data_IF_053757554497
#
_entry.id   IF_053757554497
#
_cell.length_a   1.000
_cell.length_b   1.000
_cell.length_c   1.000
_cell.angle_alpha   90.00
_cell.angle_beta   90.00
_cell.angle_gamma   90.00
#
_symmetry.space_group_name_H-M   'P 1'
#
loop_
_entity.id
_entity.type
_entity.pdbx_description
1 polymer ?
#
# COMPACT_ATOMS: atom_id res chain seq x y z
N UNK A 1 -64.81 25.35 25.66
CA UNK A 1 -63.03 24.42 25.79
C UNK A 1 -62.58 24.05 24.82
N UNK A 2 -61.43 23.93 24.57
CA UNK A 2 -60.37 22.71 23.73
C UNK A 2 -60.38 23.18 22.65
N UNK A 3 -59.47 23.89 21.88
CA UNK A 3 -58.92 23.36 20.65
C UNK A 3 -57.30 23.87 20.31
N UNK A 4 -56.21 24.47 21.17
CA UNK A 4 -55.41 24.86 20.74
C UNK A 4 -54.05 24.09 21.03
N UNK A 5 -53.80 23.19 21.06
CA UNK A 5 -52.73 22.09 21.14
C UNK A 5 -52.01 21.07 20.53
N UNK A 6 -52.16 21.18 18.65
CA UNK A 6 -51.27 20.77 17.89
C UNK A 6 -50.51 20.99 17.13
N UNK A 7 -50.30 22.61 17.58
CA UNK A 7 -48.84 22.88 16.57
C UNK A 7 -47.98 23.16 17.02
N UNK A 8 -47.26 23.52 18.66
CA UNK A 8 -46.29 23.06 19.40
C UNK A 8 -45.35 21.82 19.29
N UNK A 9 -46.24 20.87 19.25
CA UNK A 9 -45.33 19.69 18.90
C UNK A 9 -44.64 18.67 17.89
N UNK A 10 -45.49 19.33 16.22
CA UNK A 10 -45.26 19.60 14.95
C UNK A 10 -43.24 20.36 15.02
N UNK A 11 -43.11 21.46 15.52
CA UNK A 11 -42.65 22.18 15.18
C UNK A 11 -40.95 21.48 15.90
N UNK A 12 -41.45 21.37 17.66
CA UNK A 12 -40.37 20.34 18.22
C UNK A 12 -39.68 18.86 17.60
N UNK A 13 -40.65 18.74 16.90
CA UNK A 13 -40.28 17.27 16.33
C UNK A 13 -39.64 17.09 15.06
N UNK A 14 -39.84 18.56 14.61
CA UNK A 14 -39.05 18.92 12.97
C UNK A 14 -37.52 19.23 13.13
N UNK A 15 -37.29 19.89 14.66
CA UNK A 15 -35.56 20.44 14.76
C UNK A 15 -34.89 19.78 14.96
N UNK A 16 -35.05 18.28 15.92
CA UNK A 16 -34.54 17.13 15.64
C UNK A 16 -33.86 16.68 14.92
N UNK A 17 -34.63 16.55 13.33
CA UNK A 17 -35.00 15.67 12.12
C UNK A 17 -33.84 16.51 11.49
N UNK A 18 -33.93 18.05 10.78
CA UNK A 18 -33.40 18.64 10.78
C UNK A 18 -32.29 19.36 10.90
N UNK A 19 -31.70 19.11 11.86
CA UNK A 19 -30.09 18.54 12.83
C UNK A 19 -29.68 17.12 12.20
N UNK A 20 -30.30 16.16 12.38
CA UNK A 20 -30.23 14.80 11.99
C UNK A 20 -29.37 14.84 10.48
N UNK A 21 -30.37 15.22 9.58
CA UNK A 21 -30.17 15.55 8.13
C UNK A 21 -29.08 16.47 7.66
N UNK A 22 -28.54 17.48 8.69
CA UNK A 22 -27.96 18.02 7.86
C UNK A 22 -26.21 17.51 8.73
N UNK A 23 -26.23 16.53 9.64
CA UNK A 23 -25.15 15.58 10.13
C UNK A 23 -24.65 15.03 9.34
N UNK A 24 -25.90 13.86 8.75
CA UNK A 24 -25.46 12.79 7.17
C UNK A 24 -24.71 13.59 6.17
N UNK A 25 -24.55 14.21 5.66
CA UNK A 25 -24.25 14.89 4.15
C UNK A 25 -22.47 15.36 5.05
N UNK A 26 -22.68 15.86 5.66
CA UNK A 26 -21.32 16.74 6.71
C UNK A 26 -20.45 15.35 6.96
N UNK A 27 -20.93 14.47 7.52
CA UNK A 27 -20.38 12.99 7.92
C UNK A 27 -19.78 12.33 6.68
N UNK A 28 -20.84 12.18 5.68
CA UNK A 28 -20.23 11.76 4.42
C UNK A 28 -18.92 12.62 3.25
N UNK A 29 -19.45 13.74 3.32
CA UNK A 29 -18.30 14.47 2.91
C UNK A 29 -16.75 14.97 3.78
N UNK A 30 -16.83 14.94 4.83
CA UNK A 30 -15.71 14.23 5.62
C UNK A 30 -15.32 13.14 5.37
N UNK A 31 -16.34 11.99 5.46
CA UNK A 31 -15.51 10.38 5.07
C UNK A 31 -15.05 10.74 3.42
N UNK A 32 -15.65 11.48 2.55
CA UNK A 32 -15.02 11.11 1.52
C UNK A 32 -13.77 12.18 0.90
N UNK A 33 -13.70 13.25 1.58
CA UNK A 33 -12.21 13.86 1.38
C UNK A 33 -11.52 13.49 1.91
N UNK A 34 -11.78 12.55 3.27
CA UNK A 34 -10.76 11.61 3.68
C UNK A 34 -10.22 10.58 2.71
N UNK A 35 -11.12 9.76 2.26
CA UNK A 35 -10.84 8.71 1.42
C UNK A 35 -10.26 9.20 -0.06
N UNK A 36 -10.62 10.68 -0.31
CA UNK A 36 -10.15 11.34 -1.82
C UNK A 36 -8.55 11.59 -0.76
N UNK A 37 -8.11 12.24 0.01
CA UNK A 37 -6.73 12.29 0.20
C UNK A 37 -5.72 10.68 0.68
N UNK A 38 -6.47 9.81 0.95
CA UNK A 38 -6.01 8.60 1.00
C UNK A 38 -5.49 7.99 -0.69
N UNK A 39 -6.71 8.05 -1.48
CA UNK A 39 -6.64 7.42 -2.20
C UNK A 39 -5.06 8.64 -3.33
N UNK A 40 -5.42 9.76 -3.45
CA UNK A 40 -4.50 10.31 -3.95
C UNK A 40 -2.73 10.30 -3.45
N UNK A 41 -2.46 9.73 -2.26
CA UNK A 41 -1.53 9.88 -1.41
C UNK A 41 -1.01 8.23 -2.17
N UNK A 42 -2.06 7.18 -1.80
CA UNK A 42 -1.80 5.76 -2.91
C UNK A 42 -1.59 6.02 -4.16
N UNK A 43 -2.02 6.15 -5.25
CA UNK A 43 -2.20 6.25 -6.20
C UNK A 43 -0.54 7.10 -6.87
N UNK A 44 -0.44 8.18 -6.33
CA UNK A 44 1.06 8.16 -6.44
C UNK A 44 1.91 7.23 -5.97
N UNK A 45 1.77 7.11 -4.26
CA UNK A 45 3.02 5.99 -4.20
C UNK A 45 3.07 4.58 -5.29
N UNK A 46 1.59 4.61 -5.67
CA UNK A 46 1.90 3.02 -7.03
C UNK A 46 2.44 3.64 -8.26
N UNK A 47 2.64 4.91 -8.58
CA UNK A 47 3.60 5.37 -9.63
C UNK A 47 4.96 5.20 -9.17
N UNK A 48 5.42 5.45 -8.16
CA UNK A 48 6.71 5.17 -7.75
C UNK A 48 7.15 3.16 -8.06
N UNK A 49 6.71 2.64 -7.60
CA UNK A 49 6.61 1.07 -7.37
C UNK A 49 7.62 0.73 -8.49
N UNK A 50 7.30 0.86 -9.75
CA UNK A 50 8.35 0.81 -11.06
C UNK A 50 9.67 1.38 -10.99
N UNK A 51 9.30 2.15 -10.11
CA UNK A 51 10.79 2.87 -9.67
C UNK A 51 11.40 2.32 -8.88
N UNK A 52 11.06 1.73 -7.55
CA UNK A 52 11.54 0.55 -6.49
C UNK A 52 12.05 -0.70 -7.34
N UNK A 53 10.98 -1.23 -8.39
CA UNK A 53 11.45 -2.42 -9.22
C UNK A 53 12.74 -2.03 -10.00
N UNK A 54 13.02 -0.94 -9.92
CA UNK A 54 14.03 -0.56 -11.22
C UNK A 54 15.48 -0.32 -9.90
N UNK A 55 15.41 -0.12 -8.47
CA UNK A 55 16.16 0.20 -7.92
C UNK A 55 16.58 -1.42 -7.49
N UNK A 56 15.82 -2.34 -7.52
CA UNK A 56 15.96 -3.65 -6.89
C UNK A 56 16.55 -4.59 -7.88
N UNK A 57 16.09 -4.37 -9.53
CA UNK A 57 16.67 -4.81 -10.61
C UNK A 57 18.46 -4.77 -10.76
N UNK A 58 18.79 -2.84 -10.30
CA UNK A 58 19.73 -2.53 -10.34
C UNK A 58 21.18 -2.96 -9.29
N UNK A 59 20.36 -3.70 -8.58
CA UNK A 59 21.29 -4.08 -7.35
C UNK A 59 21.35 -5.66 -7.62
N UNK A 60 20.66 -6.00 -7.85
CA UNK A 60 20.37 -7.33 -8.62
C UNK A 60 21.19 -7.79 -9.46
N UNK A 61 21.56 -6.84 -10.45
CA UNK A 61 22.60 -6.51 -11.72
C UNK A 61 23.63 -6.91 -11.08
N UNK A 62 24.27 -6.85 -9.77
CA UNK A 62 25.69 -6.61 -8.74
C UNK A 62 25.81 -8.16 -8.47
N UNK A 63 26.72 -8.88 -9.48
CA UNK A 63 27.14 -10.00 -8.43
C UNK A 63 27.30 -9.90 -7.09
N UNK A 64 27.51 -10.99 -6.03
CA UNK A 64 27.15 -11.00 -4.87
C UNK A 64 28.50 -10.61 -4.40
N UNK A 65 29.52 -11.38 -4.72
CA UNK A 65 30.97 -11.04 -4.67
C UNK A 65 31.26 -9.33 -4.54
N UNK A 66 30.48 -8.73 -5.33
CA UNK A 66 31.51 -7.38 -5.62
C UNK A 66 30.69 -6.28 -4.95
N UNK A 67 29.30 -6.67 -4.25
CA UNK A 67 28.40 -6.04 -3.27
C UNK A 67 29.15 -5.30 -2.26
N UNK A 68 30.16 -5.85 -1.76
CA UNK A 68 30.72 -5.38 -0.56
C UNK A 68 32.30 -5.66 -0.47
N UNK A 69 32.62 -5.89 -1.86
CA UNK A 69 34.33 -6.16 -2.45
C UNK A 69 34.93 -4.44 -2.47
N UNK A 70 35.09 -3.68 -0.72
CA UNK A 70 35.69 -2.80 -0.54
C UNK A 70 37.35 -2.50 -0.98
N UNK A 71 37.82 -3.49 -0.65
CA UNK A 71 39.65 -3.68 -1.10
C UNK A 71 39.54 -3.97 -2.93
N UNK A 72 39.17 -4.50 -3.54
CA UNK A 72 39.49 -4.37 -5.19
C UNK A 72 38.20 -3.64 -6.07
N UNK A 73 37.27 -3.24 -5.39
CA UNK A 73 35.93 -2.85 -6.20
C UNK A 73 35.50 -1.56 -5.36
N UNK A 74 35.76 -0.84 -4.25
CA UNK A 74 35.70 0.24 -3.13
C UNK A 74 34.90 1.63 -4.01
N UNK A 75 34.61 2.01 -5.23
CA UNK A 75 33.72 2.13 -5.96
C UNK A 75 32.43 1.74 -6.30
N UNK A 76 32.60 0.51 -6.51
CA UNK A 76 30.94 -0.20 -6.76
C UNK A 76 30.95 -0.25 -5.70
N UNK A 77 31.23 -1.04 -4.62
CA UNK A 77 30.82 -1.59 -2.84
C UNK A 77 29.86 -0.16 -2.71
N UNK A 78 31.00 1.14 -2.53
CA UNK A 78 30.07 2.16 -1.93
C UNK A 78 28.74 2.65 -2.79
N UNK A 79 28.71 2.77 -4.32
CA UNK A 79 27.89 2.68 -5.06
C UNK A 79 26.39 1.97 -5.04
N UNK A 80 26.66 0.69 -4.34
CA UNK A 80 26.12 -0.16 -4.35
C UNK A 80 25.18 -0.10 -3.20
N UNK A 81 25.93 0.02 -2.18
CA UNK A 81 25.52 0.63 -0.58
C UNK A 81 24.40 1.81 -0.65
N UNK A 82 25.13 2.73 -1.34
CA UNK A 82 24.17 4.22 -1.63
C UNK A 82 22.68 3.68 -2.48
N UNK A 83 22.76 2.90 -3.57
CA UNK A 83 21.11 2.78 -3.81
C UNK A 83 20.98 1.62 -3.11
N UNK A 84 21.18 0.97 -1.59
CA UNK A 84 20.60 -0.21 -0.98
C UNK A 84 19.59 1.02 -0.15
N UNK A 85 20.72 2.08 0.63
CA UNK A 85 19.92 2.63 1.20
C UNK A 85 18.89 3.62 0.86
N UNK A 86 18.89 3.78 -0.40
CA UNK A 86 18.00 4.83 -1.09
C UNK A 86 16.47 4.05 -1.18
N UNK A 87 16.50 2.53 -1.54
CA UNK A 87 15.57 1.52 -1.95
C UNK A 87 15.03 1.69 -0.17
N UNK A 88 15.98 1.14 1.01
CA UNK A 88 15.48 1.22 2.22
C UNK A 88 14.93 2.62 2.39
N UNK A 89 15.55 3.44 2.18
CA UNK A 89 14.15 4.97 2.59
C UNK A 89 12.86 4.77 1.55
N UNK A 90 13.09 4.34 0.34
CA UNK A 90 11.57 5.04 -0.63
C UNK A 90 10.54 3.06 0.13
N UNK A 91 11.05 1.96 0.49
CA UNK A 91 10.10 1.28 1.13
C UNK A 91 9.92 1.88 2.56
N UNK A 92 10.54 2.11 3.55
CA UNK A 92 9.80 2.89 4.59
C UNK A 92 9.15 4.06 4.38
N UNK A 93 9.20 4.94 3.28
CA UNK A 93 8.31 5.97 2.39
C UNK A 93 7.05 5.40 2.47
N UNK A 94 7.33 4.03 1.48
CA UNK A 94 5.88 3.06 1.37
C UNK A 94 5.38 2.68 2.44
N UNK A 95 5.89 2.47 3.28
CA UNK A 95 5.29 1.33 4.70
C UNK A 95 4.43 2.91 5.10
N UNK A 96 5.20 4.05 5.79
CA UNK A 96 4.27 5.02 6.38
C UNK A 96 3.19 5.73 6.08
N UNK A 97 3.01 4.96 4.50
CA UNK A 97 1.62 5.87 3.78
C UNK A 97 0.88 4.44 3.33
N UNK A 98 0.80 3.41 4.06
CA UNK A 98 0.35 2.15 4.15
C UNK A 98 0.05 1.23 2.88
N UNK A 99 1.11 1.35 1.94
CA UNK A 99 2.12 0.41 0.77
C UNK A 99 3.19 -0.75 1.18
N UNK A 100 2.82 -1.98 1.48
CA UNK A 100 3.51 -3.13 1.81
C UNK A 100 3.65 -3.87 1.29
N UNK A 101 5.51 -4.25 1.27
CA UNK A 101 5.34 -5.50 0.28
C UNK A 101 5.01 -6.84 0.52
N UNK A 102 4.25 -7.71 -0.40
CA UNK A 102 3.95 -9.22 0.19
C UNK A 102 4.53 -9.80 -1.04
N UNK A 103 4.08 -11.20 -0.94
CA UNK A 103 4.74 -12.60 -1.67
C UNK A 103 6.10 -12.64 -1.53
N UNK A 104 6.68 -13.17 -0.78
CA UNK A 104 7.84 -13.76 -0.84
C UNK A 104 8.13 -15.40 -1.21
N UNK A 105 8.96 -15.26 -2.21
CA UNK A 105 9.35 -17.01 -2.15
C UNK A 105 8.63 -17.91 -0.80
N UNK A 106 8.18 -18.80 -1.19
CA UNK A 106 7.79 -19.70 -0.23
C UNK A 106 6.67 -19.26 0.82
N UNK A 107 6.12 -18.10 0.79
CA UNK A 107 4.54 -17.74 1.11
C UNK A 107 4.16 -18.40 0.39
N UNK A 108 2.46 -19.01 1.30
CA UNK A 108 1.38 -19.58 1.02
C UNK A 108 0.63 -18.80 -0.41
N UNK A 109 0.09 -19.51 -1.08
CA UNK A 109 -0.26 -18.94 -2.89
C UNK A 109 -1.74 -18.09 -1.92
N UNK A 110 -2.21 -17.19 -2.35
CA UNK A 110 -3.23 -16.40 -2.20
C UNK A 110 -3.96 -15.92 -3.49
N UNK A 111 -4.93 -16.43 -4.26
CA UNK A 111 -5.59 -15.74 -5.54
C UNK A 111 -5.97 -14.57 -5.29
N UNK A 112 -6.18 -13.77 -4.11
CA UNK A 112 -6.36 -12.62 -4.20
C UNK A 112 -5.38 -11.35 -3.99
N UNK A 113 -4.05 -11.84 -3.53
CA UNK A 113 -3.05 -11.23 -3.25
C UNK A 113 -2.00 -11.60 -4.57
N UNK A 114 -1.83 -12.65 -5.26
CA UNK A 114 -0.88 -13.32 -5.89
C UNK A 114 -1.34 -13.36 -7.41
N UNK A 115 -0.56 -13.23 -8.24
CA UNK A 115 -0.86 -13.24 -9.86
C UNK A 115 0.08 -14.55 -10.13
N UNK A 116 -0.83 -16.20 -10.34
CA UNK A 116 -0.23 -16.91 -10.98
C UNK A 116 0.09 -16.88 -12.69
N UNK A 117 1.38 -16.64 -12.86
CA UNK A 117 2.22 -16.62 -14.25
C UNK A 117 2.28 -18.42 -14.88
N UNK A 118 3.00 -18.57 -14.16
CA UNK A 118 3.28 -20.74 -14.42
C UNK A 118 3.64 -20.91 -13.26
N UNK A 119 3.36 -22.36 -13.15
CA UNK A 119 4.07 -23.83 -12.56
C UNK A 119 5.14 -24.57 -12.43
N UNK A 120 5.77 -24.59 -11.82
CA UNK A 120 6.97 -25.60 -11.70
C UNK A 120 7.18 -26.53 -10.90
N UNK A 121 7.89 -27.63 -10.87
CA UNK A 121 7.82 -28.42 -10.07
C UNK A 121 9.64 -27.93 -8.90
N UNK A 122 9.95 -27.88 -8.02
CA UNK A 122 10.97 -27.19 -7.24
C UNK A 122 10.88 -28.21 -5.74
N UNK A 123 11.59 -29.26 -5.86
CA UNK A 123 12.01 -30.21 -5.02
C UNK A 123 12.33 -29.71 -3.51
N UNK A 124 12.84 -28.47 -3.81
CA UNK A 124 13.12 -28.09 -2.36
C UNK A 124 12.04 -27.00 -1.53
N UNK A 125 11.04 -27.27 -2.11
CA UNK A 125 9.80 -26.52 -1.64
C UNK A 125 8.34 -26.71 -1.64
N UNK A 126 6.98 -26.48 -0.49
CA UNK A 126 6.54 -27.07 -0.80
C UNK A 126 4.93 -26.71 -1.36
N UNK A 127 4.56 -27.72 -2.12
CA UNK A 127 3.15 -26.86 -3.54
C UNK A 127 2.56 -26.38 -2.41
N UNK A 128 1.60 -25.46 -3.83
CA UNK A 128 1.03 -24.14 -3.54
C UNK A 128 1.97 -23.09 -2.64
N UNK A 129 2.92 -22.68 -2.65
CA UNK A 129 3.41 -21.88 -1.99
C UNK A 129 4.10 -20.99 -3.31
N UNK A 130 4.52 -19.78 -3.20
CA UNK A 130 5.28 -18.53 -4.41
C UNK A 130 6.29 -19.83 -4.58
N UNK A 131 6.68 -19.78 -6.03
CA UNK A 131 8.05 -20.09 -6.38
C UNK A 131 9.01 -18.88 -6.43
N UNK A 132 8.59 -18.04 -7.80
CA UNK A 132 9.46 -16.95 -7.70
C UNK A 132 8.73 -15.40 -8.04
N UNK A 133 9.31 -14.43 -7.22
CA UNK A 133 8.47 -13.01 -7.50
C UNK A 133 8.78 -12.57 -9.20
N UNK A 134 8.31 -12.54 -9.80
CA UNK A 134 8.54 -11.49 -10.88
C UNK A 134 8.53 -10.01 -10.92
N UNK A 135 7.60 -9.57 -9.85
CA UNK A 135 7.78 -8.40 -9.88
C UNK A 135 6.70 -8.13 -8.40
N UNK A 136 7.21 -7.55 -7.51
CA UNK A 136 6.89 -7.26 -6.15
C UNK A 136 5.55 -6.82 -6.11
N UNK A 137 4.49 -7.72 -5.27
CA UNK A 137 3.26 -6.87 -5.38
C UNK A 137 3.42 -6.09 -3.69
N UNK A 138 2.51 -5.29 -3.56
CA UNK A 138 2.18 -3.52 -2.26
C UNK A 138 0.57 -3.98 -1.87
#
# INVERSE_FOLDING_TARGET
GGDSKPKVNTVKDQLPRGLGEQKTPRRIAKRDVGAAKSFAVTSFAKSLLDTSDNLSRAMESVPPEYRTDSENHPVLATLYEGIRMTDDGLTKAFAKNGLTKFGEPGEKFDPNLHEALYEYADPEREAGTVGQVMKGGF
#
